data_IF_937790878329
#
_entry.id   IF_937790878329
#
_cell.length_a   1.000
_cell.length_b   1.000
_cell.length_c   1.000
_cell.angle_alpha   90.00
_cell.angle_beta   90.00
_cell.angle_gamma   90.00
#
_symmetry.space_group_name_H-M   'P 1'
#
loop_
_entity.id
_entity.type
_entity.pdbx_description
1 polymer ?
#
# COMPACT_ATOMS: atom_id res chain seq x y z
N UNK A 1 5.75 26.12 46.83
CA UNK A 1 6.28 26.78 45.60
C UNK A 1 7.04 26.29 44.74
N UNK A 2 6.41 25.28 43.83
CA UNK A 2 7.31 24.97 42.92
C UNK A 2 8.23 25.46 42.37
N UNK A 3 9.89 25.00 41.80
CA UNK A 3 10.43 26.03 41.48
C UNK A 3 10.53 25.55 40.04
N UNK A 4 10.76 26.74 39.42
CA UNK A 4 10.65 26.78 37.80
C UNK A 4 11.23 25.75 36.98
N UNK A 5 12.55 25.32 37.57
CA UNK A 5 13.93 24.10 37.04
C UNK A 5 12.61 22.66 37.42
N UNK A 6 12.37 22.75 38.37
CA UNK A 6 11.67 21.57 38.57
C UNK A 6 10.20 20.79 37.87
N UNK A 7 9.81 22.15 37.40
CA UNK A 7 8.78 22.21 36.60
C UNK A 7 9.15 21.55 35.16
N UNK A 8 9.97 22.28 34.99
CA UNK A 8 10.75 22.24 33.38
C UNK A 8 11.37 20.55 33.24
N UNK A 9 11.88 20.18 34.00
CA UNK A 9 12.29 18.58 34.37
C UNK A 9 11.42 17.49 34.41
N UNK A 10 9.84 18.08 34.79
CA UNK A 10 8.77 17.01 35.01
C UNK A 10 8.38 17.04 33.49
N UNK A 11 7.97 18.36 32.99
CA UNK A 11 7.12 18.49 31.88
C UNK A 11 8.32 17.92 30.61
N UNK A 12 9.64 17.89 30.90
CA UNK A 12 10.55 17.32 30.06
C UNK A 12 10.83 15.76 29.95
N UNK A 13 10.32 14.99 31.25
CA UNK A 13 10.22 13.95 31.33
C UNK A 13 8.91 12.89 30.65
N UNK A 14 7.77 13.68 30.63
CA UNK A 14 6.34 13.45 30.02
C UNK A 14 6.61 13.53 28.44
N UNK A 15 6.89 14.24 27.72
CA UNK A 15 7.79 14.36 26.44
C UNK A 15 8.74 13.31 26.24
N UNK A 16 8.84 12.40 26.54
CA UNK A 16 9.65 11.80 26.60
C UNK A 16 9.06 9.74 26.32
N UNK A 17 7.74 9.98 27.60
CA UNK A 17 7.12 8.92 27.99
C UNK A 17 6.16 8.92 26.42
N UNK A 18 5.82 9.93 26.00
CA UNK A 18 4.37 9.52 25.05
C UNK A 18 5.36 9.73 23.33
N UNK A 19 6.66 9.40 23.46
CA UNK A 19 7.51 9.64 22.60
C UNK A 19 7.63 8.40 21.34
N UNK A 20 7.05 7.23 22.09
CA UNK A 20 7.11 6.12 21.03
C UNK A 20 6.34 6.44 20.16
N UNK A 21 6.87 6.55 18.98
CA UNK A 21 6.29 6.70 18.01
C UNK A 21 5.38 4.94 17.48
N UNK A 22 4.43 4.58 17.10
CA UNK A 22 3.31 3.58 16.49
C UNK A 22 3.50 3.08 15.25
N UNK A 23 5.18 2.35 14.82
CA UNK A 23 5.64 2.13 13.93
C UNK A 23 4.20 0.98 13.75
N UNK A 24 3.41 0.87 12.62
CA UNK A 24 2.41 -0.48 12.72
C UNK A 24 3.40 -1.74 12.27
N UNK A 25 2.21 -2.85 12.37
CA UNK A 25 3.04 -4.40 12.29
C UNK A 25 4.35 -4.14 11.20
N UNK A 26 5.48 -4.26 12.05
CA UNK A 26 6.34 -4.74 10.63
C UNK A 26 6.17 -5.96 9.73
N UNK A 27 5.97 -6.54 9.96
CA UNK A 27 4.41 -8.00 9.39
C UNK A 27 3.40 -7.83 8.45
N UNK A 28 2.96 -6.80 7.55
CA UNK A 28 2.30 -6.65 6.76
C UNK A 28 3.20 -7.33 5.92
N UNK A 29 2.30 -8.60 5.30
CA UNK A 29 3.03 -9.40 3.63
C UNK A 29 3.02 -7.89 3.07
N UNK A 30 4.19 -7.42 2.56
CA UNK A 30 4.44 -6.72 1.86
C UNK A 30 3.70 -6.19 0.57
N UNK A 31 2.61 -5.90 0.54
CA UNK A 31 1.58 -6.02 -0.36
C UNK A 31 2.44 -5.04 -1.74
N UNK A 32 2.44 -6.13 -2.95
CA UNK A 32 3.27 -5.29 -3.83
C UNK A 32 2.21 -4.14 -4.89
N UNK A 33 2.53 -2.95 -3.74
CA UNK A 33 2.26 -1.79 -4.27
C UNK A 33 1.82 -1.47 -5.99
N UNK A 34 2.90 -2.16 -6.32
CA UNK A 34 2.79 -2.23 -8.23
C UNK A 34 1.49 -3.08 -8.89
N UNK A 35 2.15 -4.03 -8.15
CA UNK A 35 1.12 -5.71 -8.58
C UNK A 35 -0.14 -4.62 -8.16
N UNK A 36 -0.72 -4.24 -7.07
CA UNK A 36 -1.90 -4.20 -6.73
C UNK A 36 -2.28 -2.57 -7.92
N UNK A 37 -1.53 -1.84 -7.55
CA UNK A 37 -1.83 -0.37 -8.64
C UNK A 37 -1.91 -1.51 -9.90
N UNK A 38 -1.02 -1.92 -10.69
CA UNK A 38 -1.58 -2.31 -11.64
C UNK A 38 -3.01 -2.87 -12.10
N UNK A 39 -3.27 -3.86 -10.98
CA UNK A 39 -4.59 -4.87 -11.08
C UNK A 39 -6.00 -3.47 -10.51
N UNK A 40 -5.76 -3.08 -10.09
CA UNK A 40 -6.86 -1.14 -10.05
C UNK A 40 -7.03 -1.01 -11.20
N UNK A 41 -5.72 -0.46 -12.16
CA UNK A 41 -5.50 0.25 -13.33
C UNK A 41 -6.29 -0.71 -14.33
N UNK A 42 -6.05 -2.33 -14.68
CA UNK A 42 -6.97 -3.10 -15.25
C UNK A 42 -8.03 -3.39 -15.25
N UNK A 43 -8.39 -3.12 -14.01
CA UNK A 43 -10.53 -3.07 -13.94
C UNK A 43 -10.80 -1.98 -14.28
N UNK A 44 -10.35 -1.13 -14.05
CA UNK A 44 -11.04 0.35 -14.07
C UNK A 44 -10.37 0.28 -15.96
N UNK A 45 -9.69 0.08 -16.73
CA UNK A 45 -9.40 0.30 -18.39
C UNK A 45 -10.79 -0.95 -18.61
N UNK A 46 -10.97 -2.19 -18.35
CA UNK A 46 -12.13 -2.97 -18.45
C UNK A 46 -13.44 -2.31 -18.24
N UNK A 47 -13.75 -1.60 -17.06
CA UNK A 47 -14.77 -0.98 -17.15
C UNK A 47 -15.65 0.47 -18.03
N UNK A 48 -13.94 0.95 -18.89
CA UNK A 48 -14.32 1.89 -20.37
C UNK A 48 -13.62 3.18 -19.84
N UNK A 49 -12.89 3.07 -18.85
CA UNK A 49 -11.56 4.30 -17.77
C UNK A 49 -10.67 4.47 -19.34
N UNK A 50 -10.61 5.37 -20.61
CA UNK A 50 -9.80 5.73 -21.25
C UNK A 50 -8.11 6.19 -21.08
N UNK A 51 -8.56 6.71 -19.78
CA UNK A 51 -7.21 7.02 -19.05
C UNK A 51 -6.50 6.11 -18.38
N UNK A 52 -6.83 4.96 -17.85
CA UNK A 52 -6.98 3.54 -17.29
C UNK A 52 -6.12 3.26 -18.22
N UNK A 53 -6.68 2.72 -19.19
CA UNK A 53 -6.44 1.56 -20.47
C UNK A 53 -4.55 2.46 -20.67
N UNK A 54 -4.49 3.66 -21.17
CA UNK A 54 -2.95 4.35 -21.72
C UNK A 54 -2.22 4.07 -19.81
N UNK A 55 -2.50 3.95 -18.85
CA UNK A 55 -1.89 3.90 -17.59
C UNK A 55 -1.64 2.26 -17.82
N UNK A 56 -2.49 1.61 -18.10
CA UNK A 56 -2.27 0.03 -17.86
C UNK A 56 -0.82 -0.18 -18.49
N UNK A 57 -0.49 0.01 -19.83
CA UNK A 57 0.99 -0.20 -20.71
C UNK A 57 1.93 0.23 -19.49
N UNK A 58 1.73 1.61 -19.01
CA UNK A 58 2.70 2.25 -18.61
C UNK A 58 3.23 1.35 -16.93
N UNK A 59 2.13 0.86 -16.13
CA UNK A 59 2.79 0.33 -14.87
C UNK A 59 2.92 -1.28 -15.59
N UNK A 60 2.77 -1.65 -16.42
CA UNK A 60 3.28 -3.17 -16.64
C UNK A 60 4.43 -2.68 -16.83
N UNK A 61 4.73 -2.10 -17.62
CA UNK A 61 6.60 -1.70 -18.26
C UNK A 61 7.25 -1.27 -16.59
N UNK A 62 6.59 -1.21 -15.61
CA UNK A 62 7.07 -0.79 -14.74
C UNK A 62 7.74 -2.46 -13.56
N UNK A 63 6.55 -3.50 -13.71
CA UNK A 63 6.82 -4.68 -13.27
C UNK A 63 7.58 -5.52 -13.74
N UNK A 64 8.49 -6.20 -12.79
CA UNK A 64 9.39 -7.07 -12.88
C UNK A 64 8.88 -7.98 -12.99
N UNK A 65 9.82 -9.79 -13.60
CA UNK A 65 9.62 -11.07 -14.03
C UNK A 65 8.59 -11.26 -13.43
N UNK A 66 8.70 -11.62 -11.55
CA UNK A 66 7.88 -12.47 -10.57
C UNK A 66 6.57 -11.44 -10.76
N UNK A 67 6.83 -10.02 -10.73
CA UNK A 67 5.18 -9.61 -10.78
C UNK A 67 4.20 -9.69 -11.66
N UNK A 68 5.19 -9.41 -13.19
CA UNK A 68 4.04 -10.09 -14.16
C UNK A 68 3.42 -11.52 -14.08
N UNK A 69 4.24 -12.29 -13.39
CA UNK A 69 3.45 -13.83 -13.28
C UNK A 69 2.39 -13.92 -12.55
N UNK A 70 2.74 -13.43 -11.22
CA UNK A 70 1.42 -12.71 -10.22
C UNK A 70 0.27 -11.96 -10.80
N UNK A 71 0.84 -11.21 -11.45
CA UNK A 71 -0.54 -10.60 -12.11
C UNK A 71 -1.24 -11.66 -13.21
N UNK A 72 -0.67 -12.30 -14.11
CA UNK A 72 -1.22 -13.10 -15.07
C UNK A 72 -1.86 -13.83 -14.67
N UNK A 73 -1.43 -14.61 -13.17
CA UNK A 73 -2.31 -16.04 -12.03
C UNK A 73 -3.20 -15.01 -11.93
N UNK A 74 -3.35 -14.01 -11.22
CA UNK A 74 -4.50 -13.40 -10.85
C UNK A 74 -5.88 -13.37 -11.56
N UNK A 75 -5.34 -12.25 -12.66
CA UNK A 75 -6.37 -12.14 -14.02
C UNK A 75 -6.67 -13.68 -14.62
N UNK A 76 -6.14 -14.23 -14.62
CA UNK A 76 -6.65 -15.72 -15.57
C UNK A 76 -7.60 -16.37 -14.40
N UNK A 77 -7.24 -16.28 -12.77
CA UNK A 77 -8.03 -16.53 -11.65
C UNK A 77 -9.29 -16.08 -11.67
N UNK A 78 -9.57 -14.55 -11.80
CA UNK A 78 -10.47 -13.76 -11.77
C UNK A 78 -11.44 -14.31 -12.81
N UNK A 79 -11.19 -14.33 -14.19
CA UNK A 79 -11.99 -14.59 -15.21
C UNK A 79 -12.10 -15.76 -15.72
N UNK A 80 -11.41 -16.66 -14.61
CA UNK A 80 -12.18 -18.37 -14.47
C UNK A 80 -13.30 -17.98 -13.04
N UNK A 81 -13.58 -17.78 -12.26
CA UNK A 81 -14.47 -17.38 -11.19
C UNK A 81 -15.31 -16.27 -11.96
N UNK A 82 -15.25 -15.71 -12.77
CA UNK A 82 -16.41 -14.79 -14.02
C UNK A 82 -17.64 -15.43 -14.49
N UNK A 83 -16.30 -16.66 -15.50
CA UNK A 83 -17.10 -17.56 -16.33
C UNK A 83 -17.46 -18.71 -15.43
N UNK A 84 -17.74 -19.02 -14.14
CA UNK A 84 -18.68 -19.87 -13.25
C UNK A 84 -19.74 -19.29 -12.89
N UNK A 85 -20.38 -17.74 -12.41
CA UNK A 85 -21.56 -17.89 -12.43
C UNK A 85 -22.34 -16.82 -13.76
#
# INVERSE_FOLDING_TARGET
MFNLKNISLVLLSILFLTGSAFAGPANKLNEDHLVKSYLVVAELAENGNEFAVSNKKTIYGFLNSDQKVLVDKIIAAQKTVSNKI
#
